data_IF_185707412210
#
_entry.id   IF_185707412210
#
_cell.length_a   1.000
_cell.length_b   1.000
_cell.length_c   1.000
_cell.angle_alpha   90.00
_cell.angle_beta   90.00
_cell.angle_gamma   90.00
#
_symmetry.space_group_name_H-M   'P 1'
#
loop_
_entity.id
_entity.type
_entity.pdbx_description
1 polymer ?
#
# COMPACT_ATOMS: atom_id res chain seq x y z
N UNK A 1 -16.45 2.26 -8.78
CA UNK A 1 -15.97 0.95 -8.70
C UNK A 1 -15.43 0.14 -7.79
N UNK A 2 -15.47 -0.96 -7.79
CA UNK A 2 -14.71 -1.44 -6.81
C UNK A 2 -13.68 -2.07 -7.23
N UNK A 3 -12.56 -2.29 -6.39
CA UNK A 3 -11.82 -2.14 -6.68
C UNK A 3 -11.31 -3.75 -6.51
N UNK A 4 -10.63 -5.29 -6.89
CA UNK A 4 -10.07 -6.47 -6.89
C UNK A 4 -9.31 -6.71 -6.92
N UNK A 5 -8.34 -6.71 -5.22
CA UNK A 5 -7.24 -6.94 -5.34
C UNK A 5 -6.82 -8.53 -5.41
N UNK A 6 -5.86 -8.98 -5.52
CA UNK A 6 -5.10 -10.29 -5.51
C UNK A 6 -3.99 -10.12 -5.45
N UNK A 7 -2.69 -11.17 -5.03
CA UNK A 7 -1.59 -11.30 -4.85
C UNK A 7 -0.78 -10.94 -6.29
N UNK A 8 -0.19 -9.97 -6.35
CA UNK A 8 0.78 -9.58 -7.72
C UNK A 8 1.99 -9.84 -7.15
N UNK A 9 3.20 -9.60 -8.28
CA UNK A 9 4.43 -9.77 -8.10
C UNK A 9 4.91 -9.03 -6.85
N UNK A 10 4.71 -7.61 -6.92
CA UNK A 10 5.19 -6.55 -5.77
C UNK A 10 4.24 -5.75 -5.08
N UNK A 11 3.18 -6.91 -4.49
CA UNK A 11 2.30 -6.68 -3.57
C UNK A 11 0.82 -7.26 -3.97
N UNK A 12 -0.30 -6.56 -3.23
CA UNK A 12 -1.45 -6.39 -3.85
C UNK A 12 -2.01 -5.83 -4.89
N UNK A 13 -2.50 -6.40 -5.60
CA UNK A 13 -2.59 -5.55 -7.59
C UNK A 13 -3.95 -5.74 -7.58
N UNK A 14 -4.95 -4.92 -8.26
CA UNK A 14 -5.82 -4.47 -8.52
C UNK A 14 -5.74 -4.67 -10.51
N UNK A 15 -6.35 -5.78 -10.87
CA UNK A 15 -6.10 -5.09 -12.47
C UNK A 15 -6.83 -4.17 -13.03
N UNK A 16 -8.19 -3.92 -12.10
CA UNK A 16 -9.23 -2.57 -12.60
C UNK A 16 -8.75 -1.56 -12.66
N UNK A 17 -8.02 -1.49 -11.39
CA UNK A 17 -6.90 0.01 -11.63
C UNK A 17 -6.67 0.67 -12.67
N UNK A 18 -6.17 -0.25 -13.71
CA UNK A 18 -5.24 0.07 -15.06
C UNK A 18 -6.91 1.78 -15.53
N UNK A 19 -7.94 0.55 -15.82
CA UNK A 19 -8.74 1.40 -15.98
C UNK A 19 -9.21 2.86 -15.77
N UNK A 20 -8.67 3.00 -14.24
CA UNK A 20 -9.19 4.21 -13.57
C UNK A 20 -7.93 5.01 -13.85
N UNK A 21 -6.15 4.46 -14.08
CA UNK A 21 -5.37 5.50 -14.25
C UNK A 21 -5.34 5.87 -15.88
N UNK A 22 -5.98 4.48 -17.00
CA UNK A 22 -6.05 5.42 -17.94
C UNK A 22 -7.19 6.41 -18.37
N UNK A 23 -8.15 6.18 -17.13
CA UNK A 23 -9.43 7.48 -17.72
C UNK A 23 -8.62 8.97 -17.12
N UNK A 24 -7.97 9.24 -15.96
CA UNK A 24 -7.10 9.84 -15.47
C UNK A 24 -5.77 10.53 -16.17
N UNK A 25 -5.72 9.69 -17.42
CA UNK A 25 -4.38 9.81 -17.98
C UNK A 25 -4.67 11.29 -18.42
N UNK A 26 -3.50 12.51 -18.36
CA UNK A 26 -3.75 13.55 -18.92
C UNK A 26 -4.55 14.65 -18.62
N UNK A 27 -5.35 14.46 -17.24
CA UNK A 27 -6.44 14.90 -16.49
C UNK A 27 -5.64 15.09 -15.16
N UNK A 28 -5.34 14.63 -14.33
CA UNK A 28 -5.25 14.79 -13.01
C UNK A 28 -3.67 13.93 -12.88
N UNK A 29 -2.95 12.97 -13.68
CA UNK A 29 -2.01 12.25 -13.46
C UNK A 29 -1.11 11.96 -14.68
N UNK A 30 0.21 11.91 -15.31
CA UNK A 30 0.86 11.96 -16.36
C UNK A 30 2.27 10.66 -16.15
N UNK A 31 2.47 10.18 -17.05
CA UNK A 31 3.20 9.30 -17.16
C UNK A 31 2.55 7.36 -17.37
N UNK A 32 1.81 7.90 -17.27
CA UNK A 32 0.46 6.22 -17.27
C UNK A 32 0.66 5.37 -19.23
N UNK A 33 0.18 6.24 -20.22
CA UNK A 33 0.03 6.12 -20.94
C UNK A 33 0.50 5.15 -21.94
N UNK A 34 1.82 4.60 -21.90
CA UNK A 34 2.34 3.20 -22.42
C UNK A 34 1.43 1.95 -21.28
N UNK A 35 0.57 2.14 -20.67
CA UNK A 35 0.17 0.88 -19.44
C UNK A 35 0.95 -0.11 -19.13
N UNK A 36 2.46 0.55 -19.27
CA UNK A 36 2.93 -0.38 -18.14
C UNK A 36 3.20 -0.64 -17.15
N UNK A 37 3.53 -1.88 -16.71
CA UNK A 37 3.52 -1.88 -14.94
C UNK A 37 5.09 -1.62 -14.26
N UNK A 38 5.76 -1.37 -15.02
CA UNK A 38 7.18 -1.59 -14.73
C UNK A 38 7.08 -0.44 -12.87
N UNK A 39 7.94 -1.35 -11.90
CA UNK A 39 7.84 -0.77 -10.90
C UNK A 39 8.97 0.91 -10.55
N UNK A 40 9.62 1.12 -11.50
CA UNK A 40 10.14 2.24 -11.66
C UNK A 40 9.64 3.40 -12.26
N UNK A 41 8.48 2.94 -12.83
CA UNK A 41 7.51 3.95 -13.47
C UNK A 41 7.15 4.94 -12.68
N UNK A 42 7.30 6.36 -13.03
CA UNK A 42 6.43 7.12 -11.85
C UNK A 42 5.65 8.20 -12.66
N UNK A 43 4.80 7.92 -12.19
CA UNK A 43 3.47 9.08 -12.06
C UNK A 43 3.70 10.47 -11.16
N UNK A 44 3.15 11.80 -12.13
CA UNK A 44 3.62 13.21 -12.01
C UNK A 44 1.97 13.32 -11.99
N UNK A 45 2.20 14.40 -11.41
CA UNK A 45 0.88 15.30 -10.67
C UNK A 45 1.06 16.18 -12.64
N UNK A 46 -0.16 16.06 -12.93
CA UNK A 46 -0.93 17.27 -14.04
C UNK A 46 -0.78 19.03 -13.33
N UNK A 47 -0.50 19.68 -13.76
CA UNK A 47 -0.44 20.95 -13.50
C UNK A 47 -1.80 21.37 -13.60
N UNK A 48 -2.37 22.05 -11.58
CA UNK A 48 -3.87 21.94 -11.53
C UNK A 48 -4.38 20.99 -10.78
N UNK A 49 -4.15 19.96 -10.73
CA UNK A 49 -4.41 18.78 -10.31
C UNK A 49 -4.55 18.84 -9.17
N UNK A 50 -3.80 19.41 -8.33
CA UNK A 50 -3.77 19.58 -6.73
C UNK A 50 -5.25 20.19 -6.04
N UNK A 51 -4.91 21.59 -6.90
CA UNK A 51 -5.88 22.59 -6.60
C UNK A 51 -7.44 21.76 -6.68
N UNK A 52 -7.77 21.13 -7.76
CA UNK A 52 -8.97 20.64 -8.42
C UNK A 52 -9.40 19.48 -7.07
N UNK A 53 -8.32 18.60 -6.86
CA UNK A 53 -8.33 17.47 -5.91
C UNK A 53 -9.19 18.09 -4.85
N UNK A 54 -7.88 19.13 -3.97
CA UNK A 54 -8.33 19.94 -2.86
C UNK A 54 -9.92 19.97 -2.39
N UNK A 55 -10.16 21.06 -3.50
CA UNK A 55 -11.35 21.71 -3.79
C UNK A 55 -12.77 20.77 -3.95
N UNK A 56 -12.09 19.56 -4.77
CA UNK A 56 -13.60 18.06 -4.70
C UNK A 56 -13.48 17.80 -3.23
N UNK A 57 -12.57 17.91 -2.65
CA UNK A 57 -12.26 16.95 -1.20
C UNK A 57 -13.59 17.95 -0.22
N UNK A 58 -13.38 19.01 -0.70
CA UNK A 58 -13.40 20.16 0.88
C UNK A 58 -15.41 19.49 0.66
N UNK A 59 -16.47 19.17 0.42
CA UNK A 59 -17.49 18.35 0.42
C UNK A 59 -17.61 16.62 0.87
N UNK A 60 -16.19 16.37 0.69
CA UNK A 60 -15.95 14.43 0.89
C UNK A 60 -15.56 14.57 2.30
N UNK A 61 -16.11 14.86 3.13
CA UNK A 61 -15.57 14.53 4.46
C UNK A 61 -15.19 12.92 4.88
N UNK A 62 -15.69 12.36 4.40
CA UNK A 62 -15.44 10.27 4.62
C UNK A 62 -14.24 10.40 3.73
N UNK A 63 -14.19 10.38 2.28
CA UNK A 63 -12.95 10.65 1.48
C UNK A 63 -11.78 11.14 1.94
N UNK A 64 -11.68 12.97 2.21
CA UNK A 64 -10.64 13.08 3.07
C UNK A 64 -10.22 12.56 4.60
N UNK A 65 -11.15 12.19 5.66
CA UNK A 65 -10.92 11.31 6.31
C UNK A 65 -9.70 9.70 6.52
N UNK A 66 -10.51 9.25 5.01
CA UNK A 66 -9.60 8.14 4.74
C UNK A 66 -8.33 8.54 3.94
N UNK A 67 -8.19 9.62 3.28
CA UNK A 67 -6.61 10.18 2.54
C UNK A 67 -6.20 10.41 3.73
N UNK A 68 -6.48 11.11 5.02
CA UNK A 68 -5.91 11.29 5.98
C UNK A 68 -5.36 10.20 6.77
N UNK A 69 -6.05 9.36 7.02
CA UNK A 69 -5.45 8.04 7.60
C UNK A 69 -4.45 7.15 6.82
N UNK A 70 -4.52 7.67 5.23
CA UNK A 70 -3.25 6.68 4.64
C UNK A 70 -2.36 7.62 4.37
N UNK A 71 -2.31 8.61 4.55
CA UNK A 71 -1.32 9.80 4.59
C UNK A 71 -0.61 9.30 5.61
N UNK A 72 -0.91 9.62 7.20
CA UNK A 72 -0.29 9.12 7.98
C UNK A 72 0.14 7.77 8.55
N UNK A 73 -0.47 6.96 7.62
CA UNK A 73 0.32 5.47 7.58
C UNK A 73 1.27 5.21 7.09
N UNK A 74 1.63 6.21 5.86
CA UNK A 74 2.40 5.73 5.09
C UNK A 74 3.52 6.92 5.07
N UNK A 75 3.74 7.85 6.30
CA UNK A 75 4.29 8.55 6.35
C UNK A 75 6.02 8.02 6.94
N UNK A 76 7.16 8.27 6.58
CA UNK A 76 8.40 7.55 6.62
C UNK A 76 8.49 6.31 5.50
N UNK A 77 7.71 5.78 4.93
CA UNK A 77 7.61 4.88 3.71
C UNK A 77 6.93 4.96 2.63
N UNK A 78 7.52 6.49 2.25
CA UNK A 78 6.80 6.84 0.63
C UNK A 78 8.19 6.39 0.59
N UNK A 79 8.64 5.32 -0.12
CA UNK A 79 8.99 4.65 -1.60
C UNK A 79 8.83 3.91 -2.10
N UNK A 80 8.76 3.12 -3.10
CA UNK A 80 9.01 2.28 -3.87
C UNK A 80 8.94 0.53 -2.86
N UNK A 81 9.84 0.45 -2.31
CA UNK A 81 10.47 -0.66 -1.10
C UNK A 81 9.06 -0.17 0.22
N UNK A 82 8.83 1.35 0.71
CA UNK A 82 8.52 0.62 2.05
C UNK A 82 6.61 0.67 1.77
N UNK A 83 6.53 0.83 0.43
CA UNK A 83 5.38 1.11 0.19
C UNK A 83 4.97 -0.45 -0.30
N UNK A 84 5.65 -0.95 -0.89
CA UNK A 84 5.84 -2.26 -0.98
C UNK A 84 5.95 -3.76 0.01
N UNK A 85 6.22 -2.98 1.47
CA UNK A 85 6.49 -3.80 2.64
C UNK A 85 5.23 -3.80 3.18
N UNK A 86 4.58 -2.81 3.17
CA UNK A 86 3.29 -1.97 4.06
C UNK A 86 2.40 -3.07 3.26
N UNK A 87 2.26 -2.59 1.89
CA UNK A 87 1.33 -3.36 1.84
C UNK A 87 1.04 -5.15 1.34
N UNK A 88 2.43 -5.54 1.62
CA UNK A 88 2.62 -6.78 1.29
C UNK A 88 2.07 -7.47 3.33
N UNK A 89 2.57 -7.07 4.29
CA UNK A 89 2.35 -7.16 5.46
C UNK A 89 0.92 -7.51 5.98
N UNK A 90 0.66 -5.84 5.53
CA UNK A 90 -0.64 -5.73 5.72
C UNK A 90 -1.76 -6.70 5.02
N UNK A 91 -1.67 -7.27 3.83
CA UNK A 91 -2.29 -8.39 2.92
C UNK A 91 -2.13 -9.22 3.93
N UNK A 92 -1.04 -9.91 4.24
CA UNK A 92 -0.66 -11.07 5.40
C UNK A 92 -1.60 -11.32 6.68
N UNK A 93 -1.45 -9.49 7.04
CA UNK A 93 -2.23 -10.31 8.66
C UNK A 93 -3.54 -10.19 7.89
N UNK A 94 -4.21 -9.22 7.54
CA UNK A 94 -5.43 -9.47 7.11
C UNK A 94 -6.80 -10.20 6.23
N UNK A 95 -5.70 -11.17 5.41
CA UNK A 95 -6.15 -12.06 4.24
C UNK A 95 -5.55 -13.65 4.83
N UNK A 96 -4.34 -13.83 5.40
CA UNK A 96 -3.74 -14.88 5.58
C UNK A 96 -4.07 -15.37 7.08
N UNK A 97 -4.73 -16.15 7.40
CA UNK A 97 -4.00 -17.20 8.72
C UNK A 97 -2.59 -16.83 9.31
N UNK A 98 -2.21 -15.99 10.42
CA UNK A 98 -1.29 -15.77 11.26
C UNK A 98 -1.17 -15.33 12.17
N UNK A 99 -0.56 -16.01 13.12
CA UNK A 99 -0.74 -15.96 14.28
C UNK A 99 0.23 -15.15 15.67
N UNK A 100 1.54 -15.21 14.69
CA UNK A 100 2.71 -14.15 15.23
C UNK A 100 3.74 -13.79 14.13
N UNK A 101 5.08 -13.39 14.60
CA UNK A 101 5.68 -12.66 13.95
C UNK A 101 6.63 -13.51 12.99
N UNK A 102 6.59 -15.18 13.41
CA UNK A 102 7.29 -16.04 12.03
C UNK A 102 6.05 -16.27 11.42
N UNK A 103 5.08 -16.64 11.57
CA UNK A 103 4.16 -16.68 10.59
C UNK A 103 4.11 -15.53 9.58
N UNK A 104 4.02 -14.37 9.81
CA UNK A 104 4.25 -13.25 9.45
C UNK A 104 5.44 -13.57 8.36
N UNK A 105 6.70 -13.76 9.06
CA UNK A 105 7.73 -13.38 7.68
C UNK A 105 7.77 -14.73 7.04
N UNK A 106 7.25 -15.74 7.62
CA UNK A 106 7.41 -17.20 6.34
C UNK A 106 6.25 -16.99 5.39
N UNK A 107 5.35 -16.02 5.78
CA UNK A 107 3.94 -16.02 4.83
C UNK A 107 4.37 -15.11 4.01
N UNK A 108 5.36 -13.91 4.08
CA UNK A 108 6.02 -12.59 3.37
C UNK A 108 7.10 -13.84 2.20
N UNK A 109 7.91 -14.56 2.91
CA UNK A 109 8.67 -14.93 2.27
C UNK A 109 8.23 -16.18 1.17
N UNK A 110 7.28 -17.00 2.03
CA UNK A 110 6.87 -17.66 0.57
C UNK A 110 5.80 -16.96 -0.48
N UNK A 111 6.01 -15.66 -0.49
CA UNK A 111 4.97 -14.75 -1.16
C UNK A 111 5.59 -15.02 -3.19
N UNK A 112 6.74 -14.98 -2.97
CA UNK A 112 7.55 -14.84 -3.88
C UNK A 112 9.05 -14.90 -3.51
N UNK A 113 10.40 -14.80 -4.16
CA UNK A 113 11.38 -14.94 -4.01
C UNK A 113 12.39 -13.21 -4.04
N UNK A 114 11.19 -12.45 -4.25
CA UNK A 114 11.76 -10.79 -4.31
C UNK A 114 11.17 -10.54 -2.82
N UNK A 115 10.15 -10.99 -2.31
CA UNK A 115 10.37 -10.21 -1.19
C UNK A 115 11.16 -10.80 0.35
N UNK A 116 12.34 -11.65 0.14
CA UNK A 116 13.31 -11.79 0.73
C UNK A 116 14.05 -10.73 0.71
N UNK A 117 13.96 -9.54 0.03
CA UNK A 117 15.12 -8.08 0.38
C UNK A 117 14.10 -7.21 1.48
N UNK A 118 13.28 -7.83 1.71
CA UNK A 118 12.95 -7.36 3.62
C UNK A 118 13.51 -8.32 4.51
N UNK A 119 14.01 -7.31 5.62
CA UNK A 119 14.56 -8.16 6.60
C UNK A 119 13.68 -8.39 7.63
N UNK A 120 13.65 -9.84 8.49
CA UNK A 120 12.48 -9.95 9.96
C UNK A 120 12.26 -8.52 10.41
N UNK A 121 13.29 -7.58 10.61
CA UNK A 121 12.99 -6.27 11.11
C UNK A 121 12.04 -5.50 10.77
N UNK A 122 12.74 -5.02 9.31
CA UNK A 122 11.88 -4.33 8.60
C UNK A 122 10.09 -5.50 8.78
N UNK A 123 9.97 -6.22 8.34
CA UNK A 123 8.83 -7.20 8.32
C UNK A 123 8.15 -6.63 10.06
N UNK A 124 8.68 -6.58 10.77
CA UNK A 124 8.79 -6.79 12.76
C UNK A 124 7.73 -4.80 12.31
N UNK A 125 8.56 -4.16 11.92
CA UNK A 125 8.53 -2.43 12.15
C UNK A 125 7.36 -2.17 11.29
N UNK A 126 7.11 -3.26 10.16
CA UNK A 126 5.60 -2.96 9.59
C UNK A 126 4.52 -3.24 10.18
N UNK A 127 4.83 -4.58 10.86
CA UNK A 127 3.28 -5.00 11.87
C UNK A 127 3.68 -3.92 12.80
N UNK A 128 4.31 -3.53 13.37
CA UNK A 128 4.37 -2.62 14.68
C UNK A 128 3.39 -1.45 13.79
N UNK A 129 4.09 -1.00 13.03
CA UNK A 129 3.31 0.49 12.32
C UNK A 129 1.88 0.13 12.32
N UNK A 130 1.72 -0.51 11.68
CA UNK A 130 0.31 -1.05 10.79
C UNK A 130 -0.62 -1.31 12.84
N UNK A 131 -0.13 -2.12 13.37
CA UNK A 131 -0.61 -2.26 14.63
C UNK A 131 -1.24 -0.89 15.34
N UNK A 132 0.04 -0.26 15.51
CA UNK A 132 -0.22 0.77 16.02
C UNK A 132 -1.29 2.47 16.29
N UNK A 133 -1.11 1.89 14.83
CA UNK A 133 -2.37 2.95 13.48
C UNK A 133 -3.49 2.38 13.46
N UNK A 134 -4.08 1.35 13.91
CA UNK A 134 -5.32 0.61 13.89
C UNK A 134 -5.44 -0.11 12.66
N UNK A 135 -4.42 -0.25 11.76
CA UNK A 135 -4.44 -0.71 10.60
C UNK A 135 -4.57 -2.43 10.44
N UNK A 136 -4.61 -3.13 11.43
CA UNK A 136 -4.44 -4.60 11.89
C UNK A 136 -5.01 -4.75 13.39
N UNK A 137 -5.07 -5.90 13.42
CA UNK A 137 -5.69 -6.23 15.13
C UNK A 137 -3.89 -6.56 15.47
N UNK A 138 -3.94 -6.40 16.93
CA UNK A 138 -2.59 -6.96 17.61
C UNK A 138 -2.60 -8.01 17.54
N UNK A 139 -1.23 -9.01 17.26
CA UNK A 139 -1.14 -10.49 16.83
C UNK A 139 -0.27 -10.64 18.36
N UNK A 140 -0.88 -10.34 19.34
CA UNK A 140 -0.05 -11.10 20.82
C UNK A 140 1.40 -11.12 20.91
N UNK A 141 1.47 -9.65 19.94
CA UNK A 141 3.43 -10.11 20.33
C UNK A 141 3.60 -9.18 21.85
N UNK A 142 3.15 -10.41 22.61
CA UNK A 142 4.43 -9.85 24.05
C UNK A 142 6.19 -9.29 23.77
N UNK A 143 6.36 -8.48 23.49
CA UNK A 143 8.21 -8.04 23.32
C UNK A 143 8.48 -9.54 24.42
N UNK A 144 8.71 -10.82 24.16
CA UNK A 144 9.48 -11.27 25.04
C UNK A 144 11.95 -10.87 24.48
N UNK A 145 11.30 -9.65 25.62
CA UNK A 145 12.72 -9.54 25.57
C UNK A 145 13.86 -10.45 25.99
#
# INVERSE_FOLDING_TARGET
MRLNYAKGPYGPYAENLRHVLKAVEGHLVSGYADGGDAPDKQLKLVPGALEDAISFLKNKSETKERFERVSNLVEGFESPFGLELLSTVHWIVSKEHVQNMDDVAARTYAWNDRKKQFSRRQIALAVDVLSRKNWIENLGISEKT
#
